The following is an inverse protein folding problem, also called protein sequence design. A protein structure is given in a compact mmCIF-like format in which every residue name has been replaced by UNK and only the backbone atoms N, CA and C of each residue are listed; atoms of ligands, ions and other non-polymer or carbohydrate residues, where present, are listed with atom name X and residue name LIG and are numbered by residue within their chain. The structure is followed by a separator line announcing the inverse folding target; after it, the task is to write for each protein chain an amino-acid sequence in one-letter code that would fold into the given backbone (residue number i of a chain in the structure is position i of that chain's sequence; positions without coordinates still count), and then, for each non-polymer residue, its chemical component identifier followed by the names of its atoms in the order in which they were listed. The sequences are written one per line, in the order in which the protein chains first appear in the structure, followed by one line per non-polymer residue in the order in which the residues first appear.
data_IF_458353019882
#
_entry.id   IF_458353019882
#
_cell.length_a   1.000
_cell.length_b   1.000
_cell.length_c   1.000
_cell.angle_alpha   90.00
_cell.angle_beta   90.00
_cell.angle_gamma   90.00
#
_symmetry.space_group_name_H-M   'P 1'
#
loop_
_entity.id
_entity.type
_entity.pdbx_description
1 polymer ?
#
# COMPACT_ATOMS: atom_id res chain seq x y z
N UNK A 1 46.27 78.47 32.08
CA UNK A 1 45.23 78.44 31.16
C UNK A 1 45.17 77.62 29.95
N UNK A 2 46.00 77.46 29.49
CA UNK A 2 46.25 76.55 27.72
C UNK A 2 46.28 74.94 28.57
N UNK A 3 46.71 74.88 29.06
CA UNK A 3 46.84 72.77 29.32
C UNK A 3 45.67 72.51 30.42
N UNK A 4 44.08 73.38 31.10
CA UNK A 4 43.42 72.95 30.93
C UNK A 4 42.34 72.84 30.17
N UNK A 5 42.52 73.91 28.93
CA UNK A 5 41.61 73.87 27.69
C UNK A 5 42.06 72.73 26.71
N UNK A 6 43.17 72.69 26.64
CA UNK A 6 43.59 71.02 26.15
C UNK A 6 42.85 69.64 26.34
N UNK A 7 43.30 69.59 27.87
CA UNK A 7 42.16 68.33 28.79
C UNK A 7 40.85 68.46 28.76
N UNK A 8 40.29 69.86 28.80
CA UNK A 8 38.96 69.36 28.30
C UNK A 8 38.58 69.31 27.21
N UNK A 9 39.25 69.65 25.87
CA UNK A 9 38.90 69.41 24.78
C UNK A 9 39.07 67.63 24.63
N UNK A 10 40.44 67.43 25.17
CA UNK A 10 40.09 65.62 24.91
C UNK A 10 39.41 64.87 25.50
N UNK A 11 38.83 65.42 26.59
CA UNK A 11 37.51 64.52 27.15
C UNK A 11 36.49 64.75 26.64
N UNK A 12 36.35 65.94 26.13
CA UNK A 12 34.72 66.33 25.15
C UNK A 12 35.17 64.90 23.98
N UNK A 13 36.29 64.86 23.53
CA UNK A 13 36.78 64.24 21.86
C UNK A 13 36.37 62.49 22.78
N UNK A 14 37.12 61.98 23.63
CA UNK A 14 36.81 61.02 24.67
C UNK A 14 34.93 60.34 24.79
N UNK A 15 34.30 61.40 25.29
CA UNK A 15 32.89 61.14 25.09
C UNK A 15 32.41 61.33 24.33
N UNK A 16 33.09 61.84 23.20
CA UNK A 16 31.94 61.59 22.04
C UNK A 16 32.36 60.40 21.12
N UNK A 17 33.85 59.51 21.47
CA UNK A 17 34.36 58.59 20.91
C UNK A 17 33.07 57.01 21.65
N UNK A 18 33.28 57.47 22.82
CA UNK A 18 32.57 56.97 23.95
C UNK A 18 30.99 56.19 23.48
N UNK A 19 30.47 57.33 23.17
CA UNK A 19 28.71 57.27 22.74
C UNK A 19 28.85 57.08 21.57
N UNK A 20 29.64 57.16 20.26
CA UNK A 20 30.09 56.19 19.34
C UNK A 20 29.50 55.32 18.95
N UNK A 21 30.73 54.67 20.11
CA UNK A 21 31.20 53.24 20.38
C UNK A 21 29.90 52.39 20.57
N UNK A 22 29.33 52.62 22.25
CA UNK A 22 27.79 52.64 22.49
C UNK A 22 26.82 52.46 21.93
N UNK A 23 26.75 53.31 20.71
CA UNK A 23 25.69 53.34 19.60
C UNK A 23 25.70 52.47 18.64
N UNK A 24 26.58 52.32 18.16
CA UNK A 24 27.38 51.25 17.27
C UNK A 24 27.19 49.44 17.79
N UNK A 25 27.57 49.47 18.86
CA UNK A 25 27.28 47.89 19.64
C UNK A 25 26.14 48.10 19.99
N UNK A 26 25.11 49.06 20.18
CA UNK A 26 23.83 48.49 20.24
C UNK A 26 22.84 48.12 19.29
N UNK A 27 23.37 48.79 17.64
CA UNK A 27 22.55 48.42 16.39
C UNK A 27 23.01 47.07 15.77
N UNK A 28 24.28 47.10 16.30
CA UNK A 28 25.57 45.71 15.96
C UNK A 28 24.54 44.54 16.96
N UNK A 29 24.02 44.73 18.17
CA UNK A 29 23.31 43.64 18.89
C UNK A 29 21.98 43.43 18.39
N UNK A 30 21.40 44.98 17.82
CA UNK A 30 19.45 44.26 17.38
C UNK A 30 20.27 43.78 15.92
N UNK A 31 20.50 44.05 15.60
CA UNK A 31 20.85 43.05 13.92
C UNK A 31 21.55 41.52 14.35
N UNK A 32 22.20 41.31 15.35
CA UNK A 32 22.43 39.85 15.22
C UNK A 32 20.95 39.30 16.32
N UNK A 33 19.98 40.18 16.85
CA UNK A 33 18.97 39.77 17.43
C UNK A 33 17.83 39.15 16.59
N UNK A 34 18.09 39.92 15.51
CA UNK A 34 17.08 39.83 13.95
C UNK A 34 17.37 38.30 13.10
N UNK A 35 18.57 38.40 13.23
CA UNK A 35 19.42 37.42 12.40
C UNK A 35 19.14 36.11 13.04
N UNK A 36 19.01 35.66 14.20
CA UNK A 36 19.10 34.66 15.31
C UNK A 36 17.22 34.26 14.68
N UNK A 37 16.21 34.95 15.27
CA UNK A 37 14.87 35.04 14.56
C UNK A 37 15.02 34.77 13.12
N UNK A 38 15.47 35.15 12.35
CA UNK A 38 15.16 34.56 11.41
C UNK A 38 16.03 33.19 10.67
N UNK A 39 16.99 32.77 11.89
CA UNK A 39 17.39 31.47 11.65
C UNK A 39 16.51 30.77 12.56
N UNK A 40 15.76 31.04 13.46
CA UNK A 40 14.92 30.21 13.79
C UNK A 40 13.70 29.80 12.94
N UNK A 41 13.27 30.87 12.32
CA UNK A 41 12.29 30.53 11.61
C UNK A 41 12.78 29.99 9.88
N UNK A 42 13.74 29.91 9.91
CA UNK A 42 14.24 28.78 8.53
C UNK A 42 14.87 27.55 8.92
N UNK A 43 15.19 27.29 10.18
CA UNK A 43 15.06 25.84 10.66
C UNK A 43 13.80 25.40 10.79
N UNK A 44 12.93 25.84 11.68
CA UNK A 44 11.10 25.48 12.10
C UNK A 44 10.94 25.04 10.04
N UNK A 45 11.07 25.98 9.27
CA UNK A 45 10.53 25.61 7.35
C UNK A 45 11.35 24.75 7.39
N UNK A 46 13.04 24.46 7.20
CA UNK A 46 13.75 23.00 6.79
C UNK A 46 13.19 21.42 7.62
N UNK A 47 12.72 21.87 9.02
CA UNK A 47 12.00 20.45 9.76
C UNK A 47 10.63 19.89 8.78
N UNK A 48 10.09 21.22 8.77
CA UNK A 48 8.86 20.95 8.31
C UNK A 48 9.11 20.36 6.30
N UNK A 49 9.96 21.18 5.71
CA UNK A 49 9.87 20.66 4.57
C UNK A 49 10.72 19.10 4.55
N UNK A 50 11.26 18.86 5.74
CA UNK A 50 12.16 17.56 5.45
C UNK A 50 10.72 16.55 5.61
N UNK A 51 10.11 16.76 6.45
CA UNK A 51 8.95 15.91 6.89
C UNK A 51 8.13 15.82 5.97
N UNK A 52 7.77 16.94 5.09
CA UNK A 52 6.77 16.67 3.93
C UNK A 52 7.83 15.87 3.37
N UNK A 53 8.79 16.45 2.76
CA UNK A 53 9.67 15.33 1.61
C UNK A 53 9.54 13.82 2.15
N UNK A 54 9.93 13.44 3.48
CA UNK A 54 10.52 12.41 4.09
C UNK A 54 8.36 11.43 3.45
N UNK A 55 7.35 12.41 3.65
CA UNK A 55 6.12 11.97 3.71
C UNK A 55 5.81 11.45 1.91
N UNK A 56 6.51 12.95 1.38
CA UNK A 56 6.20 12.63 -0.30
C UNK A 56 7.04 11.30 -0.67
N UNK A 57 8.38 11.01 -0.18
CA UNK A 57 9.21 9.93 -0.92
C UNK A 57 8.24 8.24 -0.40
N UNK A 58 7.81 8.05 1.21
CA UNK A 58 7.31 6.92 1.41
C UNK A 58 5.92 6.92 0.48
N UNK A 59 5.20 7.86 -0.14
CA UNK A 59 4.14 7.87 -0.79
C UNK A 59 4.65 7.45 -2.31
N UNK A 60 5.27 7.64 -2.71
CA UNK A 60 5.89 7.34 -4.19
C UNK A 60 6.60 6.33 -4.07
N UNK A 61 7.72 5.64 -3.05
CA UNK A 61 7.80 4.09 -2.79
C UNK A 61 6.95 3.02 -2.77
N UNK A 62 5.89 3.22 -2.04
CA UNK A 62 4.68 2.35 -1.51
C UNK A 62 3.76 3.07 -2.98
N UNK A 63 3.80 4.02 -4.04
CA UNK A 63 2.84 3.49 -5.23
C UNK A 63 3.93 2.74 -6.43
N UNK A 64 5.07 2.87 -6.23
CA UNK A 64 5.88 2.17 -6.99
C UNK A 64 5.75 0.45 -6.97
N UNK A 65 5.71 0.44 -5.87
CA UNK A 65 5.92 -1.50 -4.68
C UNK A 65 4.73 -1.68 -5.31
N UNK A 66 2.89 -0.92 -5.30
CA UNK A 66 1.96 -1.67 -6.01
C UNK A 66 1.65 -1.55 -7.41
N UNK A 67 2.51 -0.63 -7.88
CA UNK A 67 2.41 -0.71 -9.30
C UNK A 67 3.14 -1.93 -9.94
N UNK A 68 4.58 -2.33 -9.36
CA UNK A 68 5.14 -3.29 -9.59
C UNK A 68 4.34 -4.86 -9.43
N UNK A 69 3.71 -4.46 -8.70
CA UNK A 69 2.81 -5.54 -7.58
C UNK A 69 1.63 -5.98 -8.85
N UNK A 70 0.88 -4.85 -9.32
CA UNK A 70 -0.14 -5.06 -10.64
C UNK A 70 0.33 -5.75 -11.75
N UNK A 71 1.44 -5.46 -11.89
CA UNK A 71 2.48 -5.68 -13.29
C UNK A 71 2.27 -7.41 -13.15
N UNK A 72 3.26 -7.85 -12.51
CA UNK A 72 3.18 -9.09 -12.17
C UNK A 72 2.33 -9.88 -12.29
N UNK A 73 1.12 -9.56 -11.04
CA UNK A 73 -0.26 -10.20 -11.13
C UNK A 73 -1.33 -10.26 -12.30
N UNK A 74 -1.07 -8.92 -13.47
CA UNK A 74 -1.39 -8.86 -14.64
C UNK A 74 -0.88 -9.50 -15.70
N UNK A 75 0.64 -9.77 -15.12
CA UNK A 75 1.46 -11.12 -15.84
C UNK A 75 1.08 -12.06 -16.35
N UNK A 76 0.53 -12.78 -14.72
CA UNK A 76 0.32 -14.37 -14.58
C UNK A 76 -1.01 -14.40 -15.37
N UNK A 77 -2.17 -13.62 -15.28
CA UNK A 77 -3.26 -13.52 -15.94
C UNK A 77 -4.27 -12.29 -15.84
N UNK A 78 -4.51 -11.96 -17.07
CA UNK A 78 -5.99 -10.92 -16.92
C UNK A 78 -6.69 -11.25 -16.88
N UNK A 79 -7.20 -12.31 -16.03
CA UNK A 79 -8.36 -13.17 -15.52
C UNK A 79 -9.00 -12.37 -14.60
N UNK A 80 -9.88 -12.06 -13.96
CA UNK A 80 -10.08 -11.55 -12.58
C UNK A 80 -11.60 -12.56 -12.24
N UNK A 81 -11.59 -13.74 -11.39
CA UNK A 81 -12.74 -14.01 -11.22
C UNK A 81 -13.85 -13.25 -9.79
N UNK A 82 -12.81 -12.11 -9.08
CA UNK A 82 -13.74 -11.55 -8.50
C UNK A 82 -14.79 -10.59 -8.53
N UNK A 83 -14.79 -10.41 -10.44
CA UNK A 83 -15.77 -9.81 -10.49
C UNK A 83 -16.99 -10.99 -10.74
N UNK A 84 -17.01 -11.99 -11.47
CA UNK A 84 -18.02 -12.94 -11.45
C UNK A 84 -18.31 -13.35 -10.45
N UNK A 85 -17.86 -13.52 -9.25
CA UNK A 85 -18.03 -13.78 -7.64
C UNK A 85 -19.01 -12.93 -7.46
N UNK A 86 -18.52 -11.79 -7.70
CA UNK A 86 -19.45 -10.79 -6.68
C UNK A 86 -20.79 -10.63 -7.78
N UNK A 87 -21.16 -10.86 -9.19
CA UNK A 87 -22.08 -10.73 -9.70
C UNK A 87 -23.22 -12.03 -9.01
N UNK A 88 -22.52 -13.18 -9.33
CA UNK A 88 -23.22 -14.65 -8.25
C UNK A 88 -23.42 -14.13 -7.30
N UNK A 89 -22.94 -13.95 -6.32
CA UNK A 89 -23.43 -13.47 -5.01
C UNK A 89 -24.35 -12.67 -4.78
N UNK A 90 -24.61 -11.33 -5.57
CA UNK A 90 -25.57 -10.16 -6.12
C UNK A 90 -26.74 -11.02 -6.75
N UNK A 91 -26.80 -12.22 -7.29
CA UNK A 91 -28.18 -12.49 -7.97
C UNK A 91 -28.87 -13.93 -6.94
N UNK A 92 -27.98 -13.89 -6.08
CA UNK A 92 -28.53 -15.05 -4.78
C UNK A 92 -29.43 -14.31 -4.46
N UNK A 93 -31.03 -15.46 -4.33
CA UNK A 93 -32.18 -15.43 -3.60
C UNK A 93 -31.74 -15.38 -1.65
N UNK A 94 -32.23 -14.88 -0.65
CA UNK A 94 -32.37 -14.89 0.36
C UNK A 94 -32.21 -16.19 0.82
N UNK A 95 -31.82 -17.08 1.60
CA UNK A 95 -31.67 -17.94 2.11
C UNK A 95 -32.05 -19.58 1.09
N UNK A 96 -31.20 -18.84 -0.28
CA UNK A 96 -30.52 -19.84 -1.09
C UNK A 96 -29.22 -20.33 -0.30
N UNK A 97 -28.99 -22.49 -0.68
CA UNK A 97 -28.07 -22.55 -0.18
C UNK A 97 -28.20 -22.82 1.12
N UNK A 98 -29.00 -22.44 1.81
CA UNK A 98 -28.73 -22.60 3.52
C UNK A 98 -28.62 -24.09 4.06
N UNK A 99 -29.16 -24.61 3.24
CA UNK A 99 -29.07 -26.37 3.40
C UNK A 99 -27.89 -27.07 2.97
N UNK A 100 -27.22 -26.41 2.23
CA UNK A 100 -25.55 -26.84 2.00
C UNK A 100 -24.67 -26.24 2.99
N UNK A 101 -24.67 -25.07 3.75
CA UNK A 101 -24.36 -24.66 4.71
C UNK A 101 -24.17 -24.62 6.04
N UNK A 102 -25.12 -25.92 6.20
CA UNK A 102 -25.98 -26.26 7.20
C UNK A 102 -25.69 -27.59 7.49
N UNK A 103 -25.28 -28.42 6.29
CA UNK A 103 -25.21 -29.71 5.92
C UNK A 103 -23.77 -30.39 6.70
N UNK A 104 -23.93 -31.75 7.41
CA UNK A 104 -22.62 -31.89 8.15
C UNK A 104 -21.27 -32.17 7.38
N UNK A 105 -21.54 -32.68 6.19
CA UNK A 105 -20.75 -32.70 5.04
C UNK A 105 -19.56 -31.50 4.70
N UNK A 106 -20.28 -30.85 4.60
CA UNK A 106 -19.51 -29.24 3.89
C UNK A 106 -19.15 -28.82 5.15
N UNK A 107 -19.43 -28.72 6.93
CA UNK A 107 -18.85 -28.79 7.62
C UNK A 107 -17.50 -28.98 8.06
N UNK A 108 -17.71 -31.07 8.23
CA UNK A 108 -16.36 -31.76 8.04
C UNK A 108 -15.79 -31.19 6.87
N UNK A 109 -15.85 -31.42 6.19
CA UNK A 109 -15.26 -30.75 4.89
C UNK A 109 -14.14 -29.80 5.34
N UNK A 110 -14.96 -27.93 5.77
CA UNK A 110 -14.24 -27.23 6.29
C UNK A 110 -13.34 -27.23 7.46
N UNK A 111 -13.26 -28.33 8.70
CA UNK A 111 -12.57 -28.63 9.50
C UNK A 111 -11.78 -29.28 9.45
N UNK A 112 -11.57 -30.20 8.50
CA UNK A 112 -10.35 -31.06 8.50
C UNK A 112 -9.36 -30.55 7.11
N UNK A 113 -8.33 -30.68 7.38
CA UNK A 113 -7.10 -30.50 6.51
C UNK A 113 -7.15 -31.95 5.05
N UNK A 114 -6.67 -30.82 3.85
CA UNK A 114 -6.71 -32.08 2.90
C UNK A 114 -7.67 -32.72 1.99
N UNK A 115 -8.92 -32.34 2.35
CA UNK A 115 -10.21 -32.88 2.17
C UNK A 115 -11.17 -32.57 0.61
N UNK A 116 -11.78 -32.99 0.01
CA UNK A 116 -12.05 -32.71 -1.66
C UNK A 116 -13.79 -32.56 -0.98
N UNK A 117 -14.68 -31.86 -1.18
CA UNK A 117 -16.36 -32.31 -1.21
C UNK A 117 -16.48 -32.01 -2.09
N UNK A 118 -17.33 -33.56 -2.89
CA UNK A 118 -17.88 -33.57 -4.41
C UNK A 118 -19.30 -33.61 -4.49
N UNK A 119 -19.74 -32.16 -4.65
CA UNK A 119 -21.58 -32.00 -5.21
C UNK A 119 -21.91 -32.39 -6.44
N UNK A 120 -22.56 -33.61 -6.62
CA UNK A 120 -22.89 -34.25 -7.86
C UNK A 120 -24.13 -33.29 -7.83
N UNK A 121 -24.44 -32.72 -9.09
CA UNK A 121 -25.97 -32.00 -9.50
C UNK A 121 -26.35 -32.41 -10.75
N UNK A 122 -27.78 -32.11 -11.30
CA UNK A 122 -27.82 -32.06 -12.45
C UNK A 122 -27.78 -30.77 -13.44
N UNK A 123 -28.22 -30.79 -14.69
CA UNK A 123 -28.02 -29.25 -15.56
C UNK A 123 -28.77 -28.73 -14.95
N UNK A 124 -28.47 -27.25 -15.02
CA UNK A 124 -29.50 -26.20 -14.17
C UNK A 124 -29.70 -26.07 -12.37
N UNK A 125 -29.08 -27.16 -11.95
CA UNK A 125 -29.66 -26.67 -10.63
C UNK A 125 -28.74 -25.71 -9.53
N UNK A 126 -28.66 -25.05 -10.61
CA UNK A 126 -27.84 -23.91 -9.74
C UNK A 126 -26.11 -23.78 -8.67
N UNK A 127 -25.64 -24.48 -9.28
CA UNK A 127 -24.35 -25.06 -9.39
C UNK A 127 -23.69 -24.12 -9.05
N UNK A 128 -23.60 -22.95 -10.20
CA UNK A 128 -22.66 -21.61 -9.66
C UNK A 128 -23.19 -20.32 -8.92
N UNK A 129 -24.66 -20.60 -8.47
CA UNK A 129 -24.75 -20.10 -7.03
C UNK A 129 -24.45 -20.79 -5.87
N UNK A 130 -24.49 -22.14 -5.74
CA UNK A 130 -24.40 -22.81 -4.55
C UNK A 130 -22.25 -22.22 -4.40
N UNK A 131 -21.86 -22.84 -5.76
CA UNK A 131 -20.29 -22.42 -5.43
C UNK A 131 -20.32 -20.68 -4.52
N UNK A 132 -20.67 -19.62 -5.19
CA UNK A 132 -20.77 -18.53 -5.04
C UNK A 132 -21.26 -18.40 -3.36
N UNK A 133 -22.27 -18.95 -2.56
CA UNK A 133 -21.89 -18.98 -1.72
C UNK A 133 -21.00 -19.54 -0.65
N UNK A 134 -20.31 -20.96 -1.00
CA UNK A 134 -19.73 -21.58 -0.24
C UNK A 134 -18.46 -20.56 -0.22
N UNK A 135 -18.04 -20.04 -1.65
CA UNK A 135 -17.06 -19.31 -1.36
C UNK A 135 -17.37 -18.44 -0.40
N UNK A 136 -18.10 -17.43 -0.48
CA UNK A 136 -18.32 -16.29 0.44
C UNK A 136 -18.44 -16.55 1.87
N UNK A 137 -19.12 -17.48 1.88
CA UNK A 137 -18.99 -18.12 3.27
C UNK A 137 -17.70 -18.25 4.09
N UNK A 138 -16.42 -18.93 3.57
CA UNK A 138 -15.47 -19.52 3.85
C UNK A 138 -14.64 -17.81 3.68
N UNK A 139 -14.96 -17.32 2.59
CA UNK A 139 -14.47 -15.72 2.48
C UNK A 139 -14.61 -14.93 3.63
N UNK A 140 -15.74 -15.23 4.50
CA UNK A 140 -16.12 -14.14 5.61
C UNK A 140 -16.29 -15.04 6.79
N UNK A 141 -15.90 -16.52 7.10
CA UNK A 141 -15.13 -16.84 7.59
C UNK A 141 -13.66 -16.63 8.67
N UNK A 142 -12.78 -17.00 7.14
CA UNK A 142 -11.68 -16.58 7.98
C UNK A 142 -10.68 -15.05 6.99
N UNK A 143 -11.97 -14.31 7.08
CA UNK A 143 -11.16 -12.80 6.84
C UNK A 143 -9.92 -12.69 7.63
N UNK A 144 -9.78 -12.92 8.77
CA UNK A 144 -9.26 -12.39 9.82
C UNK A 144 -8.12 -13.13 10.03
N UNK A 145 -7.88 -14.32 9.65
CA UNK A 145 -6.64 -15.55 9.32
C UNK A 145 -5.71 -15.21 8.16
N UNK A 146 -5.25 -14.83 8.11
CA UNK A 146 -3.98 -14.42 7.53
C UNK A 146 -2.81 -15.36 7.34
N UNK A 147 -3.53 -16.77 7.74
CA UNK A 147 -2.63 -18.26 7.44
C UNK A 147 -3.22 -18.93 6.39
N UNK A 148 -5.01 -18.12 6.14
CA UNK A 148 -5.87 -19.18 5.02
C UNK A 148 -6.31 -18.18 4.10
N UNK A 149 -5.71 -18.71 2.23
CA UNK A 149 -6.18 -17.89 1.05
C UNK A 149 -7.07 -18.86 0.73
N UNK A 150 -8.18 -18.56 0.31
CA UNK A 150 -9.09 -18.79 -0.23
C UNK A 150 -9.06 -18.49 -1.98
N UNK A 151 -8.93 -19.68 -2.90
CA UNK A 151 -8.72 -19.92 -4.07
C UNK A 151 -9.85 -20.35 -4.76
N UNK A 152 -10.22 -19.67 -6.13
CA UNK A 152 -11.61 -20.16 -6.92
C UNK A 152 -11.70 -20.24 -8.79
N UNK A 153 -12.66 -21.14 -8.69
CA UNK A 153 -12.21 -21.03 -10.69
C UNK A 153 -13.72 -21.64 -10.97
N UNK A 154 -14.13 -20.66 -11.97
CA UNK A 154 -15.61 -20.48 -12.46
C UNK A 154 -15.07 -21.04 -14.11
N UNK A 155 -14.73 -22.38 -13.88
CA UNK A 155 -15.04 -23.50 -15.40
C UNK A 155 -16.20 -23.27 -16.32
N UNK A 156 -16.37 -22.37 -17.57
CA UNK A 156 -17.36 -22.58 -18.52
C UNK A 156 -16.75 -23.30 -19.94
N UNK A 157 -17.67 -24.57 -19.72
CA UNK A 157 -17.74 -25.53 -20.98
C UNK A 157 -17.63 -25.10 -22.26
N UNK A 158 -18.55 -23.78 -22.39
CA UNK A 158 -18.56 -22.83 -23.69
C UNK A 158 -17.68 -22.72 -24.39
N UNK A 159 -16.38 -21.94 -23.08
CA UNK A 159 -15.10 -21.50 -23.45
C UNK A 159 -13.69 -22.24 -23.65
N UNK A 160 -13.81 -23.60 -24.02
CA UNK A 160 -12.75 -24.78 -23.96
C UNK A 160 -11.79 -23.81 -24.33
N UNK A 161 -11.37 -23.25 -25.56
CA UNK A 161 -10.51 -22.64 -26.46
C UNK A 161 -9.40 -21.79 -25.03
N UNK A 162 -10.68 -20.61 -24.11
CA UNK A 162 -10.05 -19.52 -23.41
C UNK A 162 -9.79 -20.61 -21.88
N UNK A 163 -9.62 -22.06 -21.87
CA UNK A 163 -9.16 -22.68 -20.18
C UNK A 163 -8.39 -23.33 -20.89
N UNK A 164 -7.02 -23.12 -20.96
CA UNK A 164 -6.23 -24.45 -20.81
C UNK A 164 -6.03 -24.79 -19.30
N UNK A 165 -5.29 -25.74 -18.94
CA UNK A 165 -4.93 -25.91 -17.59
C UNK A 165 -3.70 -24.85 -17.19
N UNK A 166 -2.97 -24.28 -17.84
CA UNK A 166 -1.90 -23.13 -17.94
C UNK A 166 -2.73 -21.83 -17.28
N UNK A 167 -3.87 -21.49 -17.76
CA UNK A 167 -4.90 -20.09 -17.74
C UNK A 167 -5.08 -20.52 -16.05
N UNK A 168 -5.64 -22.30 -15.69
CA UNK A 168 -6.43 -22.09 -14.33
C UNK A 168 -5.49 -22.06 -13.47
N UNK A 169 -4.35 -22.53 -13.92
CA UNK A 169 -3.46 -22.49 -12.72
C UNK A 169 -2.48 -21.25 -12.79
N UNK A 170 -1.93 -20.16 -13.54
CA UNK A 170 -1.83 -19.05 -13.40
C UNK A 170 -2.66 -18.16 -12.73
N UNK A 171 -4.15 -18.81 -12.80
CA UNK A 171 -5.06 -17.95 -12.11
C UNK A 171 -5.25 -18.37 -10.40
N UNK A 172 -5.48 -19.27 -10.24
CA UNK A 172 -5.29 -19.92 -9.00
C UNK A 172 -3.91 -19.22 -8.54
N UNK A 173 -2.57 -18.94 -8.78
CA UNK A 173 -1.29 -18.36 -8.26
C UNK A 173 -1.51 -17.44 -8.43
N UNK A 174 -2.24 -16.00 -8.89
CA UNK A 174 -2.08 -14.90 -9.25
C UNK A 174 -3.48 -14.75 -8.05
N UNK A 175 -3.97 -15.61 -7.21
CA UNK A 175 -5.10 -15.50 -6.30
C UNK A 175 -4.43 -15.67 -4.81
N UNK A 176 -3.37 -16.67 -4.82
CA UNK A 176 -2.79 -16.77 -3.34
C UNK A 176 -1.80 -15.77 -3.63
N UNK A 177 -1.02 -15.06 -4.35
CA UNK A 177 -0.05 -14.04 -4.74
C UNK A 177 -0.83 -12.74 -4.03
N UNK A 178 -2.22 -12.47 -4.29
CA UNK A 178 -2.82 -11.44 -4.30
C UNK A 178 -3.27 -11.43 -2.59
N UNK A 179 -3.32 -12.47 -2.43
CA UNK A 179 -3.84 -12.49 -0.81
C UNK A 179 -2.71 -12.24 -0.07
N UNK A 180 -1.20 -12.21 -0.48
CA UNK A 180 -0.42 -12.16 0.67
C UNK A 180 0.26 -10.68 0.31
N UNK A 181 0.54 -10.63 1.43
CA UNK A 181 1.60 -8.94 1.87
C UNK A 181 2.64 -8.58 0.60
N UNK A 182 3.47 -9.22 0.54
CA UNK A 182 4.34 -9.57 -0.90
C UNK A 182 4.51 -10.64 -1.91
N UNK A 183 5.03 -10.41 -2.74
CA UNK A 183 5.34 -11.59 -3.93
C UNK A 183 5.83 -12.60 -3.46
N UNK A 184 5.53 -13.71 -3.68
CA UNK A 184 6.59 -14.66 -3.35
C UNK A 184 8.03 -14.73 -4.44
N UNK A 185 9.01 -15.04 -3.73
CA UNK A 185 10.38 -14.61 -4.26
C UNK A 185 10.18 -15.76 -5.82
N UNK A 186 10.13 -16.85 -5.76
CA UNK A 186 9.47 -17.69 -6.76
C UNK A 186 9.09 -16.99 -7.65
N UNK A 187 7.56 -16.37 -7.85
CA UNK A 187 6.85 -15.87 -8.62
C UNK A 187 7.85 -14.56 -9.33
N UNK A 188 8.38 -13.88 -8.44
CA UNK A 188 9.78 -12.91 -9.41
C UNK A 188 10.71 -13.31 -9.99
N UNK A 189 11.13 -14.78 -9.53
CA UNK A 189 12.22 -15.40 -10.21
C UNK A 189 11.84 -15.46 -11.48
N UNK A 190 10.34 -16.36 -11.73
CA UNK A 190 9.43 -17.00 -13.37
C UNK A 190 9.46 -15.52 -13.74
N UNK A 191 8.95 -14.27 -13.22
CA UNK A 191 8.36 -13.66 -14.22
C UNK A 191 9.80 -12.90 -14.75
N UNK A 192 11.04 -12.86 -14.10
CA UNK A 192 12.49 -12.46 -15.22
C UNK A 192 12.88 -13.40 -15.65
N UNK A 193 12.77 -14.32 -15.64
CA UNK A 193 12.99 -15.68 -16.76
C UNK A 193 11.88 -15.51 -18.02
N UNK A 194 11.39 -15.11 -17.70
CA UNK A 194 10.00 -15.13 -19.11
C UNK A 194 10.42 -13.74 -19.78
N UNK A 195 10.37 -12.58 -18.61
CA UNK A 195 11.00 -11.27 -19.20
C UNK A 195 12.34 -11.08 -19.82
N UNK A 196 13.45 -11.77 -19.73
CA UNK A 196 14.37 -12.09 -20.94
C UNK A 196 13.79 -13.18 -22.11
N UNK A 197 12.85 -14.01 -22.38
CA UNK A 197 12.45 -14.29 -22.97
C UNK A 197 11.41 -13.78 -23.94
N UNK A 198 10.55 -12.73 -23.59
CA UNK A 198 9.87 -12.18 -24.00
C UNK A 198 7.97 -13.43 -24.16
N UNK A 199 8.15 -14.05 -23.52
CA UNK A 199 6.92 -15.18 -23.21
C UNK A 199 5.76 -14.62 -21.96
N UNK A 200 4.82 -15.21 -22.16
CA UNK A 200 3.63 -15.25 -20.91
C UNK A 200 3.93 -16.85 -20.06
N UNK A 201 3.32 -16.68 -19.21
CA UNK A 201 3.80 -18.29 -18.26
C UNK A 201 2.86 -19.46 -18.30
#
# INVERSE_FOLDING_TARGET
QKVQKTWNEKKKQFMKLIQVIGKSSREVEGELLELKDNLAVIQNSQAYLHDDLSGFHRRQDNRDFLEDRLTVLNWLTPINYAAQQSDFICWRQARTGQWLLDSRELKTWVETERQTLFCPCIPGAGKTILTSIVINELTTRFIDDNNISIVYLYCNFRRQDNQMAEDLLTNLLKQMCQGQSSLPESVKALQNSHKDAGTNP
#
